data_IF_594093970809
#
_entry.id   IF_594093970809
#
_cell.length_a   1.000
_cell.length_b   1.000
_cell.length_c   1.000
_cell.angle_alpha   90.00
_cell.angle_beta   90.00
_cell.angle_gamma   90.00
#
_symmetry.space_group_name_H-M   'P 1'
#
loop_
_entity.id
_entity.type
_entity.pdbx_description
1 polymer ?
#
# COMPACT_ATOMS: atom_id res chain seq x y z
N UNK A 1 49.43 -2.95 -4.94
CA UNK A 1 47.69 -3.29 -5.29
C UNK A 1 46.99 -2.53 -6.20
N UNK A 2 46.28 -3.50 -7.32
CA UNK A 2 46.38 -1.91 -8.43
C UNK A 2 44.80 -1.23 -7.86
N UNK A 3 44.77 -0.27 -7.66
CA UNK A 3 43.28 0.61 -7.38
C UNK A 3 42.40 0.49 -8.32
N UNK A 4 41.87 -0.45 -8.70
CA UNK A 4 40.67 -0.34 -9.79
C UNK A 4 39.46 0.04 -9.18
N UNK A 5 39.30 1.62 -9.55
CA UNK A 5 38.37 2.68 -9.64
C UNK A 5 36.94 2.28 -10.36
N UNK A 6 36.32 1.52 -9.86
CA UNK A 6 34.86 1.29 -9.96
C UNK A 6 33.79 1.42 -9.43
N UNK A 7 32.84 2.07 -9.70
CA UNK A 7 31.52 1.75 -8.74
C UNK A 7 30.80 -0.03 -8.02
N UNK A 8 30.45 0.38 -6.95
CA UNK A 8 29.77 -1.13 -6.45
C UNK A 8 28.74 -2.02 -7.30
N UNK A 9 28.78 -2.71 -7.93
CA UNK A 9 27.51 -3.71 -8.33
C UNK A 9 26.65 -4.10 -7.44
N UNK A 10 25.51 -3.55 -7.27
CA UNK A 10 24.47 -3.92 -7.00
C UNK A 10 24.43 -2.54 -5.02
N UNK A 11 23.07 -2.25 -4.84
CA UNK A 11 22.71 -1.40 -3.50
C UNK A 11 22.67 -2.34 -2.44
N UNK A 12 23.28 -1.74 -1.52
CA UNK A 12 23.87 -2.71 -0.36
C UNK A 12 22.23 -2.37 0.83
N UNK A 13 21.39 -1.43 0.31
CA UNK A 13 20.33 -1.21 1.45
C UNK A 13 19.30 -2.45 0.69
N UNK A 14 19.02 -2.77 0.14
CA UNK A 14 18.48 -4.15 -0.72
C UNK A 14 18.48 -5.19 -0.53
N UNK A 15 19.75 -5.59 0.21
CA UNK A 15 20.52 -6.46 1.09
C UNK A 15 20.06 -6.47 2.15
N UNK A 16 20.03 -8.26 2.88
CA UNK A 16 19.58 -9.12 1.91
C UNK A 16 18.64 -9.18 1.37
N UNK A 17 18.70 -9.90 -0.40
CA UNK A 17 17.59 -10.05 -0.91
C UNK A 17 17.28 -11.43 -1.43
N UNK A 18 15.75 -11.23 -0.18
CA UNK A 18 14.83 -12.43 0.37
C UNK A 18 13.65 -12.59 -0.06
N UNK A 19 12.50 -13.22 0.44
CA UNK A 19 11.08 -13.35 -0.25
C UNK A 19 11.12 -12.54 1.21
N UNK A 20 9.55 -11.87 -0.06
CA UNK A 20 8.70 -11.19 1.14
C UNK A 20 8.35 -11.78 1.88
N UNK A 21 7.93 -11.57 3.11
CA UNK A 21 6.61 -12.53 4.39
C UNK A 21 5.44 -12.31 3.83
N UNK A 22 5.13 -11.52 2.97
CA UNK A 22 3.22 -11.21 2.95
C UNK A 22 3.06 -10.86 1.44
N UNK A 23 2.39 -10.82 0.48
CA UNK A 23 2.18 -10.32 -1.07
C UNK A 23 1.87 -8.90 -0.64
N UNK A 24 1.04 -8.59 0.78
CA UNK A 24 0.67 -6.93 1.20
C UNK A 24 1.90 -6.40 1.52
N UNK A 25 2.69 -5.47 1.14
CA UNK A 25 3.58 -4.59 1.71
C UNK A 25 3.32 -4.16 2.56
N UNK A 26 4.07 -3.48 3.45
CA UNK A 26 3.40 -2.96 4.86
C UNK A 26 4.31 -1.67 5.01
N UNK A 27 3.56 -0.68 4.35
CA UNK A 27 3.77 0.52 4.99
C UNK A 27 4.54 1.31 6.17
N UNK A 28 5.55 1.56 6.34
CA UNK A 28 5.47 2.28 7.71
C UNK A 28 5.69 3.63 8.04
N UNK A 29 5.77 4.63 7.32
CA UNK A 29 5.45 5.94 7.06
C UNK A 29 4.30 6.20 6.43
N UNK A 30 3.53 7.33 6.64
CA UNK A 30 2.26 8.12 5.89
C UNK A 30 2.96 9.71 5.85
N UNK A 31 2.48 9.81 4.68
CA UNK A 31 2.47 11.67 4.47
C UNK A 31 1.43 12.36 5.43
N UNK A 32 1.91 13.32 6.44
CA UNK A 32 1.06 14.43 6.89
C UNK A 32 0.13 14.92 5.61
N UNK A 33 -1.04 15.23 6.44
CA UNK A 33 -2.00 15.94 5.17
C UNK A 33 -2.68 17.25 5.86
N UNK A 34 -3.14 18.24 5.10
CA UNK A 34 -3.77 19.31 6.25
C UNK A 34 -5.34 18.35 6.38
N UNK A 35 -5.94 18.16 5.47
CA UNK A 35 -7.73 17.45 5.50
C UNK A 35 -7.68 16.11 6.01
N UNK A 36 -8.55 15.73 6.66
CA UNK A 36 -8.79 14.47 7.09
C UNK A 36 -9.16 13.83 5.88
N UNK A 37 -7.78 12.48 5.58
CA UNK A 37 -8.16 11.83 4.57
C UNK A 37 -7.51 10.14 4.57
N UNK A 38 -7.95 9.32 4.06
CA UNK A 38 -7.69 7.69 3.91
C UNK A 38 -6.60 7.57 3.10
N UNK A 39 -4.83 7.45 3.70
CA UNK A 39 -4.20 7.97 3.34
C UNK A 39 -3.48 6.76 1.58
N UNK A 40 -4.42 5.81 1.90
CA UNK A 40 -3.42 4.65 0.68
C UNK A 40 -5.13 3.63 0.05
N UNK A 41 -4.60 3.20 -0.83
CA UNK A 41 -5.72 2.22 -1.88
C UNK A 41 -5.01 1.00 -1.80
N UNK A 42 -5.96 -0.17 -1.87
CA UNK A 42 -4.94 -1.41 -2.59
C UNK A 42 -5.76 -1.44 -4.03
N UNK A 43 -5.23 -2.21 -5.24
CA UNK A 43 -5.52 -2.25 -6.58
C UNK A 43 -4.99 -3.40 -6.71
N UNK A 44 -5.37 -3.65 -8.02
CA UNK A 44 -4.29 -5.11 -8.52
C UNK A 44 -3.83 -4.54 -9.96
N UNK A 45 -2.50 -5.24 -10.27
CA UNK A 45 -2.03 -4.74 -11.36
C UNK A 45 -2.47 -5.16 -12.42
N UNK A 46 -3.26 -4.86 -13.60
CA UNK A 46 -4.12 -5.31 -14.66
C UNK A 46 -3.03 -5.73 -15.82
N UNK A 47 -2.44 -4.37 -16.18
CA UNK A 47 -0.93 -4.59 -17.01
C UNK A 47 -0.64 -3.36 -17.60
N UNK A 48 0.02 -3.19 -18.26
CA UNK A 48 0.65 -1.59 -19.32
C UNK A 48 -0.09 -1.55 -20.75
N UNK A 49 0.05 -0.33 -20.81
CA UNK A 49 -0.32 0.37 -22.13
C UNK A 49 0.94 1.56 -22.53
N UNK A 50 0.75 1.98 -23.68
CA UNK A 50 1.37 3.69 -23.72
C UNK A 50 0.03 4.72 -24.01
N UNK A 51 0.68 5.72 -23.57
CA UNK A 51 -0.41 7.22 -24.14
C UNK A 51 0.44 7.84 -25.06
N UNK A 52 -0.04 8.62 -26.15
CA UNK A 52 0.20 9.43 -26.73
C UNK A 52 -0.06 10.84 -26.18
N UNK A 53 0.79 11.67 -25.73
CA UNK A 53 0.43 12.88 -25.05
C UNK A 53 1.60 14.34 -26.00
N UNK A 54 1.15 15.31 -25.65
CA UNK A 54 2.21 16.53 -26.18
C UNK A 54 3.40 16.68 -24.72
N UNK A 55 4.54 16.92 -25.05
CA UNK A 55 5.27 16.99 -24.13
C UNK A 55 5.21 18.21 -23.86
N UNK A 56 4.64 18.79 -22.79
CA UNK A 56 4.46 20.26 -22.02
C UNK A 56 5.92 21.22 -21.47
N UNK A 57 6.73 20.12 -21.27
CA UNK A 57 7.65 20.48 -20.48
C UNK A 57 8.88 21.34 -20.86
N UNK A 58 9.08 22.76 -19.72
CA UNK A 58 9.64 24.18 -20.77
C UNK A 58 10.89 23.61 -20.74
N UNK A 59 11.74 23.68 -21.92
CA UNK A 59 13.17 23.80 -22.61
C UNK A 59 13.75 22.36 -22.94
N UNK A 60 12.37 21.15 -22.99
CA UNK A 60 12.83 19.69 -23.51
C UNK A 60 12.89 19.76 -24.86
N UNK A 61 13.83 18.87 -25.53
CA UNK A 61 14.55 18.70 -26.94
C UNK A 61 13.01 18.31 -27.32
N UNK A 62 11.89 17.93 -26.97
CA UNK A 62 10.04 17.15 -27.10
C UNK A 62 9.55 18.07 -27.14
N UNK A 63 9.59 19.43 -26.78
CA UNK A 63 8.47 20.48 -26.18
C UNK A 63 8.11 20.49 -27.57
N UNK A 64 6.31 20.69 -26.93
CA UNK A 64 5.12 20.70 -28.12
C UNK A 64 5.10 19.43 -29.45
N UNK A 65 6.12 18.42 -28.71
CA UNK A 65 6.04 16.79 -29.77
C UNK A 65 5.17 16.63 -29.33
N UNK A 66 4.39 15.24 -30.18
CA UNK A 66 3.91 14.21 -29.43
C UNK A 66 4.74 13.19 -29.40
N UNK A 67 4.38 12.85 -27.74
CA UNK A 67 5.61 11.48 -27.28
C UNK A 67 4.67 10.17 -26.45
N UNK A 68 5.21 9.05 -26.83
CA UNK A 68 4.70 7.79 -26.46
C UNK A 68 5.33 7.75 -24.79
N UNK A 69 4.24 7.78 -24.02
CA UNK A 69 4.70 7.41 -22.60
C UNK A 69 4.21 5.98 -22.14
N UNK A 70 5.11 5.17 -21.55
CA UNK A 70 4.45 4.14 -20.87
C UNK A 70 3.59 4.27 -19.49
N UNK A 71 2.41 3.74 -19.55
CA UNK A 71 1.42 3.63 -18.57
C UNK A 71 1.59 2.44 -17.78
N UNK A 72 0.87 2.43 -16.45
CA UNK A 72 0.60 0.69 -15.97
C UNK A 72 -1.08 1.09 -15.30
N UNK A 73 -1.98 0.17 -15.83
CA UNK A 73 -3.32 -0.11 -15.73
C UNK A 73 -3.41 -0.81 -14.64
N UNK A 74 -4.03 -0.01 -13.27
CA UNK A 74 -4.55 -0.52 -12.01
C UNK A 74 -5.80 -0.69 -11.79
N UNK A 75 -6.45 -1.93 -11.71
CA UNK A 75 -7.93 -2.64 -11.45
C UNK A 75 -8.27 -2.34 -10.02
N UNK A 76 -9.12 -1.53 -9.55
CA UNK A 76 -9.21 -0.69 -8.38
C UNK A 76 -10.67 -1.12 -8.16
N UNK A 77 -10.99 -2.34 -7.67
CA UNK A 77 -12.51 -2.12 -7.18
C UNK A 77 -13.02 -1.77 -5.33
N UNK A 78 -13.58 -1.14 -5.40
CA UNK A 78 -14.11 -0.44 -4.23
C UNK A 78 -13.78 -1.48 -3.15
N UNK A 79 -13.17 -0.65 -2.08
CA UNK A 79 -12.68 -1.32 -0.61
C UNK A 79 -13.79 -1.71 0.51
N UNK A 80 -13.75 -2.33 1.16
CA UNK A 80 -14.53 -1.69 2.46
C UNK A 80 -14.21 -1.89 3.74
N UNK A 81 -14.77 -1.02 4.25
CA UNK A 81 -14.16 -0.31 5.54
C UNK A 81 -14.74 -1.25 6.97
N UNK A 82 -13.77 -2.29 7.59
CA UNK A 82 -14.55 -3.06 8.70
C UNK A 82 -14.87 -2.43 9.83
N UNK A 83 -13.63 -2.00 10.48
CA UNK A 83 -13.70 -1.54 11.78
C UNK A 83 -12.77 -0.49 11.88
N UNK A 84 -12.76 0.45 12.99
CA UNK A 84 -11.91 1.41 13.06
C UNK A 84 -10.98 0.96 14.32
N UNK A 85 -9.58 1.06 14.38
CA UNK A 85 -8.75 1.02 15.37
C UNK A 85 -8.29 2.60 15.89
N UNK A 86 -7.93 2.97 17.00
CA UNK A 86 -7.52 4.23 17.70
C UNK A 86 -6.19 3.22 18.41
N UNK A 87 -5.21 4.56 18.17
CA UNK A 87 -4.05 3.79 18.67
C UNK A 87 -3.66 5.39 19.64
N UNK A 88 -3.19 4.86 20.94
CA UNK A 88 -2.38 5.34 21.82
C UNK A 88 -0.88 5.44 21.86
N UNK A 89 -0.22 6.10 22.42
CA UNK A 89 1.15 6.30 22.92
C UNK A 89 2.10 5.50 24.38
N UNK A 90 2.20 4.09 23.69
CA UNK A 90 2.58 3.40 25.17
C UNK A 90 4.08 2.92 24.71
N UNK A 91 4.86 3.69 26.19
CA UNK A 91 6.31 2.82 26.34
C UNK A 91 6.96 3.64 24.86
N UNK A 92 6.56 4.42 24.14
CA UNK A 92 7.18 5.10 23.18
C UNK A 92 6.89 4.53 21.75
N UNK A 93 5.94 3.63 21.84
CA UNK A 93 5.17 3.11 20.31
C UNK A 93 3.67 3.26 20.23
N UNK A 94 2.91 2.92 19.30
CA UNK A 94 1.78 2.74 19.19
C UNK A 94 1.00 1.39 19.92
N UNK A 95 0.22 1.68 20.35
CA UNK A 95 -0.42 0.35 21.01
C UNK A 95 -1.87 0.53 20.92
N UNK A 96 -2.98 -0.76 20.12
CA UNK A 96 -4.01 -0.29 19.67
C UNK A 96 -5.34 -0.32 21.79
N UNK A 97 -5.79 1.15 21.44
CA UNK A 97 -6.14 1.64 22.33
C UNK A 97 -7.92 1.23 22.63
N UNK A 98 -7.97 0.69 20.91
CA UNK A 98 -10.01 -0.09 21.42
C UNK A 98 -10.04 -0.17 19.59
N UNK A 99 -10.94 -0.61 19.47
CA UNK A 99 -11.69 -0.88 18.12
C UNK A 99 -13.26 -1.05 18.08
N UNK A 100 -13.42 -0.58 16.89
CA UNK A 100 -15.01 -0.23 16.91
C UNK A 100 -15.42 -1.26 15.36
N UNK A 101 -16.25 -2.28 15.61
CA UNK A 101 -16.36 -2.84 14.25
C UNK A 101 -17.78 -2.84 13.78
N UNK A 102 -18.40 -2.93 12.61
CA UNK A 102 -18.84 -2.69 11.79
C UNK A 102 -20.16 -3.65 12.11
N UNK A 103 -21.48 -3.51 12.15
CA UNK A 103 -22.14 -4.44 12.80
C UNK A 103 -22.43 -5.31 11.78
N UNK A 104 -22.32 -4.74 9.89
CA UNK A 104 -22.89 -5.77 8.55
C UNK A 104 -21.56 -5.99 8.39
N UNK A 105 -20.93 -7.07 8.19
CA UNK A 105 -19.77 -7.61 7.79
C UNK A 105 -19.96 -7.73 6.01
N UNK A 106 -19.15 -7.77 5.29
CA UNK A 106 -19.16 -8.65 4.41
C UNK A 106 -19.43 -10.55 4.83
N UNK A 107 -19.86 -11.42 3.95
CA UNK A 107 -19.64 -12.73 3.71
C UNK A 107 -18.52 -12.87 3.63
N UNK A 108 -17.55 -12.29 2.71
CA UNK A 108 -16.49 -13.06 2.17
C UNK A 108 -15.01 -12.78 3.23
N UNK A 109 -15.32 -11.79 4.08
CA UNK A 109 -14.25 -11.37 5.09
C UNK A 109 -14.07 -12.51 5.93
N UNK A 110 -15.17 -13.57 6.13
CA UNK A 110 -15.15 -14.84 6.76
C UNK A 110 -14.27 -15.73 6.35
N UNK A 111 -13.70 -15.26 4.93
CA UNK A 111 -12.48 -16.28 4.01
C UNK A 111 -11.29 -15.80 4.58
N UNK A 112 -10.85 -14.75 5.18
CA UNK A 112 -10.00 -14.33 5.76
C UNK A 112 -9.45 -14.45 7.05
N UNK A 113 -10.91 -14.10 8.19
CA UNK A 113 -10.16 -14.12 9.35
C UNK A 113 -11.63 -14.34 9.72
N UNK A 114 -11.46 -14.83 11.46
CA UNK A 114 -12.20 -15.33 12.11
C UNK A 114 -13.51 -14.09 12.70
N UNK A 115 -15.12 -13.65 11.64
CA UNK A 115 -15.05 -12.57 12.36
C UNK A 115 -15.63 -12.41 13.80
N UNK A 116 -15.61 -11.28 13.86
CA UNK A 116 -15.57 -11.25 15.89
C UNK A 116 -17.16 -11.34 15.86
N UNK A 117 -17.61 -11.60 17.28
CA UNK A 117 -19.05 -11.99 17.54
C UNK A 117 -19.18 -10.62 17.82
N UNK A 118 -20.56 -10.17 17.84
CA UNK A 118 -21.29 -8.63 17.91
C UNK A 118 -21.12 -8.04 18.78
N UNK A 119 -20.70 -9.40 19.92
CA UNK A 119 -20.37 -8.42 21.40
C UNK A 119 -19.26 -8.01 21.51
N UNK A 120 -18.12 -8.56 20.65
CA UNK A 120 -16.60 -8.41 20.98
C UNK A 120 -15.84 -7.09 20.27
N UNK A 121 -15.90 -5.91 21.07
CA UNK A 121 -15.83 -4.57 20.71
C UNK A 121 -16.14 -3.53 21.67
N UNK A 122 -14.83 -2.52 21.54
CA UNK A 122 -15.80 -0.98 21.98
C UNK A 122 -16.53 -0.44 21.05
N UNK A 123 -17.44 0.16 21.44
CA UNK A 123 -18.64 0.52 21.06
C UNK A 123 -18.25 2.26 20.24
N UNK A 124 -18.66 2.47 19.44
CA UNK A 124 -17.92 3.39 18.79
C UNK A 124 -18.18 4.67 19.28
N UNK A 125 -19.37 5.19 20.42
CA UNK A 125 -18.68 6.32 21.14
C UNK A 125 -17.75 6.42 22.40
N UNK A 126 -17.50 4.65 22.68
CA UNK A 126 -16.33 4.70 23.48
C UNK A 126 -14.85 5.23 23.13
N UNK A 127 -15.04 4.86 21.79
CA UNK A 127 -13.74 5.94 21.11
C UNK A 127 -13.89 7.45 20.66
N UNK A 128 -14.89 7.41 21.03
CA UNK A 128 -14.94 8.89 20.96
C UNK A 128 -14.53 9.65 22.25
N UNK A 129 -14.89 9.19 23.63
CA UNK A 129 -14.67 9.57 24.97
C UNK A 129 -12.45 8.97 24.81
N UNK A 130 -12.19 8.73 24.24
CA UNK A 130 -10.73 8.91 24.23
C UNK A 130 -10.02 10.07 23.14
N UNK A 131 -10.71 10.53 22.33
CA UNK A 131 -10.44 11.48 21.72
C UNK A 131 -9.15 12.28 21.54
N UNK A 132 -8.81 12.82 22.77
CA UNK A 132 -7.44 13.58 23.11
C UNK A 132 -6.52 12.82 23.46
N UNK A 133 -6.59 11.99 23.92
CA UNK A 133 -5.30 10.47 24.12
C UNK A 133 -4.58 9.94 23.01
N UNK A 134 -5.35 9.88 21.89
CA UNK A 134 -5.21 8.70 20.87
C UNK A 134 -3.75 10.19 19.95
N UNK A 135 -3.14 8.93 19.53
CA UNK A 135 -1.97 8.80 18.55
C UNK A 135 -2.05 8.92 17.18
N UNK A 136 -2.66 8.29 16.67
CA UNK A 136 -3.11 7.45 15.64
C UNK A 136 -4.44 6.96 15.08
N UNK A 137 -5.37 7.34 13.98
CA UNK A 137 -6.30 6.53 14.16
C UNK A 137 -6.20 6.17 12.82
N UNK A 138 -6.70 4.51 12.70
CA UNK A 138 -6.62 3.20 11.23
C UNK A 138 -8.41 3.03 10.96
N UNK A 139 -8.18 2.46 9.57
CA UNK A 139 -9.63 1.88 9.52
C UNK A 139 -8.81 0.56 8.58
N UNK A 140 -9.29 -0.91 9.36
CA UNK A 140 -9.06 -1.93 8.68
C UNK A 140 -10.35 -1.97 7.82
N UNK A 141 -9.29 -2.00 7.03
CA UNK A 141 -9.76 -1.93 5.11
C UNK A 141 -10.15 -3.80 4.39
N UNK A 142 -10.60 -4.24 3.57
CA UNK A 142 -10.39 -5.85 2.88
C UNK A 142 -10.81 -4.87 1.72
N UNK A 143 -10.28 -6.04 0.75
CA UNK A 143 -10.43 -5.86 -0.66
C UNK A 143 -11.09 -6.36 -0.97
N UNK A 144 -11.86 -6.15 -2.44
CA UNK A 144 -13.44 -6.78 -3.18
C UNK A 144 -12.84 -8.09 -4.38
N UNK A 145 -11.88 -9.21 -4.04
CA UNK A 145 -11.39 -9.71 -5.38
C UNK A 145 -12.40 -10.41 -5.96
N UNK A 146 -13.62 -10.32 -5.80
CA UNK A 146 -14.89 -11.01 -6.28
C UNK A 146 -14.82 -10.52 -7.64
N UNK A 147 -14.98 -8.68 -6.78
CA UNK A 147 -15.46 -8.16 -8.42
C UNK A 147 -14.11 -7.98 -9.65
N UNK A 148 -13.20 -8.58 -9.16
CA UNK A 148 -12.10 -8.45 -10.08
C UNK A 148 -12.09 -10.13 -11.06
N UNK A 149 -12.86 -9.63 -12.32
CA UNK A 149 -12.79 -10.75 -13.17
C UNK A 149 -11.18 -11.34 -13.58
N UNK A 150 -10.30 -10.67 -13.74
CA UNK A 150 -9.22 -11.14 -14.31
C UNK A 150 -8.31 -12.03 -13.35
N UNK A 151 -8.36 -12.05 -12.25
CA UNK A 151 -8.09 -12.84 -10.36
C UNK A 151 -8.23 -13.93 -10.46
N UNK A 152 -7.91 -15.08 -9.89
CA UNK A 152 -9.00 -16.22 -9.70
C UNK A 152 -8.26 -16.07 -8.03
N UNK A 153 -8.92 -15.23 -7.80
CA UNK A 153 -8.59 -14.72 -6.28
C UNK A 153 -9.81 -14.61 -5.55
N UNK A 154 -10.40 -15.31 -4.19
CA UNK A 154 -11.36 -15.09 -3.75
C UNK A 154 -11.89 -14.87 -2.30
N UNK A 155 -10.13 -14.94 -1.71
CA UNK A 155 -10.27 -14.81 0.07
C UNK A 155 -9.29 -13.29 -0.53
N UNK A 156 -9.85 -12.11 0.08
CA UNK A 156 -9.74 -10.43 0.24
C UNK A 156 -8.75 -10.53 1.43
N UNK A 157 -7.80 -9.47 0.81
CA UNK A 157 -6.78 -8.97 1.63
C UNK A 157 -7.31 -8.10 2.68
N UNK A 158 -6.70 -8.10 4.13
CA UNK A 158 -6.64 -6.63 4.88
C UNK A 158 -6.12 -5.86 5.47
N UNK A 159 -6.18 -4.94 5.19
CA UNK A 159 -4.96 -4.10 5.17
C UNK A 159 -5.28 -3.01 6.05
N UNK A 160 -4.59 -2.55 7.30
CA UNK A 160 -4.68 -0.80 8.05
C UNK A 160 -4.41 0.19 7.14
N UNK A 161 -5.46 0.95 6.89
CA UNK A 161 -5.16 2.32 6.30
C UNK A 161 -5.37 3.38 7.64
N UNK A 162 -4.21 4.56 7.42
CA UNK A 162 -4.31 5.51 8.35
C UNK A 162 -5.41 6.50 7.99
N UNK A 163 -6.26 7.49 8.90
CA UNK A 163 -6.77 8.35 7.93
C UNK A 163 -5.34 9.69 8.59
N UNK A 164 -4.95 10.40 7.38
CA UNK A 164 -4.35 11.27 7.83
C UNK A 164 -4.94 12.85 7.73
N UNK A 165 -4.13 13.79 8.64
CA UNK A 165 -4.67 15.60 8.19
C UNK A 165 -5.35 15.58 8.66
N UNK A 166 -5.97 16.68 9.52
CA UNK A 166 -6.85 17.62 10.42
C UNK A 166 -6.51 17.12 11.87
N UNK A 167 -7.34 17.37 12.76
CA UNK A 167 -7.73 17.19 13.90
C UNK A 167 -7.55 15.74 13.89
N UNK A 168 -7.36 15.24 15.89
CA UNK A 168 -7.67 14.02 15.77
C UNK A 168 -8.97 13.44 15.90
N UNK A 169 -10.30 14.39 16.08
CA UNK A 169 -11.60 14.31 16.35
C UNK A 169 -11.89 14.28 14.57
N UNK A 170 -11.63 14.99 14.10
CA UNK A 170 -12.18 14.76 12.69
C UNK A 170 -11.69 13.65 11.86
N UNK A 171 -10.64 13.50 11.98
CA UNK A 171 -10.02 11.73 11.81
C UNK A 171 -10.79 10.55 12.29
N UNK A 172 -11.33 10.57 13.89
CA UNK A 172 -12.28 9.99 13.96
C UNK A 172 -13.97 10.15 13.67
N UNK A 173 -14.25 11.10 13.50
CA UNK A 173 -15.50 11.26 12.89
C UNK A 173 -15.69 11.06 11.24
N UNK A 174 -14.58 11.08 10.54
CA UNK A 174 -14.29 10.34 9.07
C UNK A 174 -14.22 9.08 9.29
N UNK A 175 -13.33 8.34 10.07
CA UNK A 175 -13.23 7.17 10.67
C UNK A 175 -14.62 6.31 10.46
N UNK A 176 -15.73 6.14 11.57
CA UNK A 176 -16.73 6.38 11.70
C UNK A 176 -17.77 6.43 11.13
N UNK A 177 -17.81 7.51 10.28
CA UNK A 177 -18.81 7.88 9.00
C UNK A 177 -18.53 6.76 7.80
N UNK A 178 -16.95 6.71 7.52
CA UNK A 178 -16.71 5.32 6.75
C UNK A 178 -16.86 3.73 6.83
N UNK A 179 -16.98 3.86 8.55
CA UNK A 179 -17.37 2.34 9.09
C UNK A 179 -18.54 1.42 8.56
N UNK A 180 -18.31 0.33 7.85
CA UNK A 180 -19.42 -1.04 7.30
C UNK A 180 -19.70 -0.36 5.81
N UNK A 181 -19.23 1.20 5.18
CA UNK A 181 -19.49 1.25 3.84
C UNK A 181 -18.38 1.03 2.98
N UNK A 182 -18.58 1.34 1.89
CA UNK A 182 -17.62 0.82 0.53
C UNK A 182 -17.42 1.99 0.45
N UNK A 183 -15.56 2.11 -0.27
CA UNK A 183 -15.31 3.06 -0.43
C UNK A 183 -13.92 3.15 -1.77
N UNK A 184 -14.92 4.47 -2.70
CA UNK A 184 -14.17 4.05 -4.16
C UNK A 184 -12.51 4.48 -3.96
N UNK A 185 -11.82 4.59 -4.93
CA UNK A 185 -10.71 5.57 -5.19
C UNK A 185 -11.02 6.49 -5.54
N UNK A 186 -11.39 7.39 -5.82
CA UNK A 186 -12.33 8.64 -6.37
C UNK A 186 -12.42 9.33 -5.38
N UNK A 187 -12.68 8.78 -3.86
CA UNK A 187 -13.01 9.56 -2.90
C UNK A 187 -11.38 9.68 -1.63
N UNK A 188 -10.48 9.18 -2.31
CA UNK A 188 -9.28 8.97 -1.85
C UNK A 188 -8.10 9.81 -2.98
N UNK A 189 -8.04 9.50 -3.88
CA UNK A 189 -7.37 9.90 -4.89
C UNK A 189 -7.96 10.87 -6.00
N UNK A 190 -7.03 12.12 -6.18
CA UNK A 190 -7.71 13.01 -7.74
C UNK A 190 -6.54 13.09 -8.63
N UNK A 191 -7.14 13.39 -10.32
CA UNK A 191 -6.50 13.59 -10.89
C UNK A 191 -5.47 14.53 -10.90
N UNK A 192 -4.05 14.22 -11.44
CA UNK A 192 -2.70 14.79 -11.03
C UNK A 192 -2.14 15.11 -9.70
N UNK A 193 -2.76 13.64 -8.44
CA UNK A 193 -2.16 13.27 -7.70
C UNK A 193 -0.96 12.69 -7.59
N UNK A 194 0.45 12.96 -7.30
CA UNK A 194 1.76 11.99 -6.76
C UNK A 194 2.04 11.25 -6.07
N UNK A 195 1.54 10.07 -6.82
CA UNK A 195 1.40 8.33 -5.78
C UNK A 195 2.47 7.77 -5.84
N UNK A 196 2.59 7.43 -4.17
CA UNK A 196 4.10 6.28 -3.84
C UNK A 196 3.38 4.86 -4.31
N UNK A 197 3.72 3.82 -5.16
CA UNK A 197 3.79 2.66 -5.65
C UNK A 197 4.08 1.65 -4.62
N UNK A 198 3.69 0.87 -3.83
CA UNK A 198 4.49 -0.56 -2.93
C UNK A 198 3.62 -1.59 -3.38
N UNK A 199 4.54 -2.59 -4.41
CA UNK A 199 4.30 -4.13 -4.22
C UNK A 199 5.77 -4.95 -4.34
N UNK A 200 4.67 -6.25 -3.96
CA UNK A 200 6.21 -7.43 -4.71
C UNK A 200 6.20 -7.87 -5.59
N UNK A 201 7.93 -7.38 -5.88
CA UNK A 201 8.41 -7.97 -7.40
C UNK A 201 8.06 -9.40 -7.64
N UNK A 202 8.01 -9.34 -8.65
CA UNK A 202 7.91 -11.09 -9.82
C UNK A 202 8.88 -11.74 -9.10
N UNK A 203 8.81 -13.16 -8.48
CA UNK A 203 9.69 -14.02 -7.82
C UNK A 203 10.09 -14.32 -9.31
N UNK A 204 12.03 -14.75 -9.31
CA UNK A 204 12.53 -15.48 -10.14
C UNK A 204 13.13 -16.51 -9.88
N UNK A 205 12.77 -17.02 -8.54
CA UNK A 205 13.37 -18.56 -8.01
C UNK A 205 15.11 -17.98 -7.47
N UNK A 206 15.98 -18.98 -7.72
CA UNK A 206 17.10 -18.92 -7.13
C UNK A 206 17.90 -18.59 -8.22
N UNK A 207 19.01 -17.22 -8.22
CA UNK A 207 19.59 -16.80 -9.37
C UNK A 207 20.50 -16.43 -9.06
N UNK A 208 21.38 -16.86 -9.76
CA UNK A 208 23.07 -16.73 -9.87
C UNK A 208 23.53 -14.93 -9.73
N UNK A 209 24.76 -15.17 -9.36
CA UNK A 209 25.44 -13.62 -8.65
C UNK A 209 25.45 -12.47 -9.83
N UNK A 210 26.15 -12.82 -11.19
CA UNK A 210 25.47 -12.39 -12.58
C UNK A 210 24.15 -11.42 -12.62
N UNK A 211 23.29 -12.39 -12.21
CA UNK A 211 21.36 -11.62 -12.66
C UNK A 211 21.13 -10.95 -11.36
N UNK A 212 21.45 -11.64 -10.21
CA UNK A 212 21.05 -11.04 -8.65
C UNK A 212 21.67 -10.01 -8.93
N UNK A 213 23.00 -9.69 -9.16
CA UNK A 213 24.12 -8.58 -9.06
C UNK A 213 24.67 -7.58 -9.98
N UNK A 214 24.31 -7.77 -10.75
CA UNK A 214 24.97 -7.36 -12.24
C UNK A 214 26.11 -7.34 -12.50
N UNK A 215 26.89 -8.57 -12.02
CA UNK A 215 28.13 -8.35 -11.80
C UNK A 215 28.72 -8.61 -12.99
N UNK A 216 30.03 -8.86 -13.55
CA UNK A 216 30.33 -9.29 -14.71
C UNK A 216 30.83 -10.56 -15.09
N UNK A 217 30.42 -10.91 -16.31
CA UNK A 217 30.37 -12.63 -16.68
C UNK A 217 31.91 -12.32 -16.47
N UNK A 218 32.90 -14.34 -16.04
CA UNK A 218 34.24 -14.62 -16.12
C UNK A 218 34.21 -14.54 -17.75
N UNK A 219 35.51 -14.05 -18.19
CA UNK A 219 35.97 -14.28 -19.72
C UNK A 219 35.92 -15.87 -19.88
N UNK A 220 35.30 -16.08 -21.09
CA UNK A 220 35.73 -17.85 -21.84
C UNK A 220 36.50 -18.23 -21.32
N UNK A 221 37.50 -18.39 -21.66
CA UNK A 221 39.12 -18.85 -20.86
C UNK A 221 39.16 -19.35 -19.00
N UNK A 222 38.51 -19.37 -18.71
CA UNK A 222 38.29 -18.87 -17.32
C UNK A 222 37.94 -20.16 -16.76
N UNK A 223 38.77 -21.44 -16.51
CA UNK A 223 38.34 -23.02 -16.44
C UNK A 223 38.18 -23.07 -14.76
N UNK A 224 37.29 -23.80 -14.27
CA UNK A 224 37.34 -24.35 -12.71
C UNK A 224 37.59 -25.53 -12.19
N UNK A 225 38.22 -26.12 -13.08
CA UNK A 225 39.57 -27.59 -13.23
C UNK A 225 40.47 -26.71 -12.26
#
# INVERSE_FOLDING_TARGET
MAQIHRPRRGSLSYSPRKRAKSEVPRIRSWPEEDKARMAGFAGYKAGMTHVMMIDDRPHSLTEGMEISVPVTVLEVPPINVVAVRAYENYNGGLRPAGEAWAENLSPELKRAITVPKKSRGTAPGDLEALGEDLADVRVLVHTNPSLVSGIPKKVPEIMEMPINGGSMIDRLRLAQSMLGQQVPVSSVFELGDLLDASAVTKGKGLQGPVRRWGIAMAKRKHART
#
